data_IF_528788944430
#
_entry.id   IF_528788944430
#
_cell.length_a   1.000
_cell.length_b   1.000
_cell.length_c   1.000
_cell.angle_alpha   90.00
_cell.angle_beta   90.00
_cell.angle_gamma   90.00
#
_symmetry.space_group_name_H-M   'P 1'
#
loop_
_entity.id
_entity.type
_entity.pdbx_description
1 polymer ?
#
# COMPACT_ATOMS: atom_id res chain seq x y z
N UNK A 1 -4.21 31.67 -33.04
CA UNK A 1 -4.96 31.46 -31.47
C UNK A 1 -3.92 30.45 -30.99
N UNK A 2 -3.04 31.06 -30.31
CA UNK A 2 -1.56 30.90 -29.58
C UNK A 2 -2.16 30.27 -28.47
N UNK A 3 -1.51 28.66 -28.23
CA UNK A 3 -1.42 27.95 -27.03
C UNK A 3 -0.88 28.24 -26.31
N UNK A 4 -1.13 29.45 -25.01
CA UNK A 4 -0.51 29.41 -23.99
C UNK A 4 -0.11 27.86 -23.24
N UNK A 5 0.89 27.88 -23.22
CA UNK A 5 1.78 26.75 -22.94
C UNK A 5 1.60 27.17 -21.24
N UNK A 6 0.45 26.34 -20.71
CA UNK A 6 0.29 26.37 -19.15
C UNK A 6 2.16 26.45 -18.59
N UNK A 7 2.27 27.28 -17.37
CA UNK A 7 3.39 26.88 -17.14
C UNK A 7 3.62 25.75 -16.29
N UNK A 8 4.93 25.17 -16.45
CA UNK A 8 4.80 23.58 -15.66
C UNK A 8 4.21 23.53 -14.43
N UNK A 9 3.67 22.73 -13.83
CA UNK A 9 2.46 22.90 -12.19
C UNK A 9 4.15 22.41 -11.19
N UNK A 10 4.29 23.88 -10.54
CA UNK A 10 4.97 23.71 -9.57
C UNK A 10 4.69 22.63 -8.48
N UNK A 11 5.41 21.81 -8.12
CA UNK A 11 5.03 21.05 -6.83
C UNK A 11 5.55 21.61 -5.54
N UNK A 12 4.52 21.13 -4.89
CA UNK A 12 5.01 21.45 -3.63
C UNK A 12 6.35 20.84 -2.52
N UNK A 13 6.82 19.75 -3.28
CA UNK A 13 7.10 18.57 -2.53
C UNK A 13 8.85 18.84 -2.76
N UNK A 14 9.50 18.85 -1.46
CA UNK A 14 11.46 19.14 -1.61
C UNK A 14 11.59 18.39 -2.83
N UNK A 15 12.78 18.02 -3.19
CA UNK A 15 13.39 18.00 -4.34
C UNK A 15 13.82 16.37 -4.01
N UNK A 16 14.21 15.61 -2.94
CA UNK A 16 13.79 14.84 -2.22
C UNK A 16 13.12 14.03 -2.16
N UNK A 17 11.95 14.51 -1.41
CA UNK A 17 10.47 13.75 -1.49
C UNK A 17 10.03 13.54 -2.66
N UNK A 18 9.85 14.54 -3.62
CA UNK A 18 9.86 14.49 -5.26
C UNK A 18 10.34 13.31 -5.87
N UNK A 19 11.62 12.75 -5.72
CA UNK A 19 12.25 12.06 -6.35
C UNK A 19 12.02 10.69 -5.84
N UNK A 20 11.57 10.82 -4.38
CA UNK A 20 11.45 8.98 -3.93
C UNK A 20 9.65 8.91 -3.99
N UNK A 21 8.71 9.72 -4.27
CA UNK A 21 7.47 9.50 -4.26
C UNK A 21 7.26 9.10 -6.28
N UNK A 22 7.97 10.00 -6.91
CA UNK A 22 7.76 10.39 -8.67
C UNK A 22 8.53 9.89 -9.22
N UNK A 23 9.60 9.41 -8.93
CA UNK A 23 10.96 8.44 -9.78
C UNK A 23 10.90 7.54 -9.39
N UNK A 24 11.74 6.98 -8.32
CA UNK A 24 12.86 5.73 -7.68
C UNK A 24 12.00 4.69 -7.86
N UNK A 25 10.67 4.98 -7.68
CA UNK A 25 9.84 2.91 -8.00
C UNK A 25 9.52 2.80 -9.14
N UNK A 26 10.08 3.97 -10.32
CA UNK A 26 10.31 3.45 -11.31
C UNK A 26 10.96 3.11 -12.26
N UNK A 27 12.24 3.51 -11.50
CA UNK A 27 13.78 3.46 -12.08
C UNK A 27 13.98 1.83 -12.35
N UNK A 28 13.56 1.14 -11.57
CA UNK A 28 13.93 -0.16 -11.98
C UNK A 28 12.79 -1.32 -13.06
N UNK A 29 12.95 -1.74 -14.32
CA UNK A 29 12.00 -1.96 -14.95
C UNK A 29 12.18 -3.77 -15.24
N UNK A 30 11.89 -4.53 -14.00
CA UNK A 30 11.53 -5.77 -13.74
C UNK A 30 10.08 -6.18 -13.92
N UNK A 31 9.75 -7.31 -14.31
CA UNK A 31 8.39 -7.79 -14.14
C UNK A 31 8.35 -9.25 -13.32
N UNK A 32 8.62 -9.28 -12.13
CA UNK A 32 8.58 -9.96 -11.20
C UNK A 32 6.67 -11.04 -11.31
N UNK A 33 6.74 -12.00 -11.57
CA UNK A 33 5.84 -12.55 -11.86
C UNK A 33 4.71 -12.41 -10.57
N UNK A 34 3.43 -12.29 -10.59
CA UNK A 34 2.59 -11.92 -9.37
C UNK A 34 2.63 -13.19 -8.93
N UNK A 35 2.85 -14.11 -8.94
CA UNK A 35 3.15 -15.73 -8.39
C UNK A 35 4.31 -15.83 -7.27
N UNK A 36 5.03 -14.65 -7.14
CA UNK A 36 5.94 -14.72 -5.94
C UNK A 36 5.65 -13.64 -5.49
N UNK A 37 4.40 -12.82 -5.37
CA UNK A 37 4.04 -12.20 -4.26
C UNK A 37 2.68 -12.08 -3.52
N UNK A 38 1.99 -13.41 -4.42
CA UNK A 38 0.56 -13.36 -4.19
C UNK A 38 0.37 -15.47 -4.60
N UNK A 39 -0.06 -15.66 -3.60
CA UNK A 39 -0.70 -17.33 -3.64
C UNK A 39 -1.65 -17.42 -4.63
N UNK A 40 -2.39 -18.04 -4.99
CA UNK A 40 -3.68 -18.80 -5.70
C UNK A 40 -4.77 -18.61 -4.63
N UNK A 41 -4.46 -18.88 -4.04
CA UNK A 41 -5.54 -18.38 -2.60
C UNK A 41 -5.64 -16.80 -2.43
N UNK A 42 -4.60 -16.10 -2.52
CA UNK A 42 -5.02 -14.28 -2.20
C UNK A 42 -3.88 -14.48 -1.11
N UNK A 43 -3.22 -14.59 -0.38
CA UNK A 43 -2.35 -14.74 0.39
C UNK A 43 -0.89 -13.93 0.11
N UNK A 44 -0.88 -12.69 0.56
CA UNK A 44 0.42 -12.47 -0.06
C UNK A 44 2.09 -12.83 1.04
N UNK A 45 2.96 -13.29 0.04
CA UNK A 45 4.24 -13.60 1.02
C UNK A 45 5.03 -12.23 1.43
N UNK A 46 4.66 -12.22 2.07
CA UNK A 46 5.28 -11.29 3.12
C UNK A 46 6.96 -11.28 2.68
N UNK A 47 7.17 -12.47 3.07
CA UNK A 47 8.81 -12.60 3.20
C UNK A 47 9.45 -11.93 1.74
N UNK A 48 8.81 -12.08 0.66
CA UNK A 48 9.61 -10.81 -0.58
C UNK A 48 9.57 -9.91 -0.30
N UNK A 49 8.11 -9.13 -0.21
CA UNK A 49 8.36 -7.64 -0.12
C UNK A 49 9.52 -7.45 1.13
N UNK A 50 9.56 -7.75 2.51
CA UNK A 50 10.29 -8.05 3.50
C UNK A 50 12.39 -7.52 2.91
N UNK A 51 12.39 -8.63 1.79
CA UNK A 51 13.48 -8.56 1.21
C UNK A 51 14.37 -7.61 0.07
N UNK A 52 13.15 -7.19 0.00
CA UNK A 52 12.89 -5.30 -1.00
C UNK A 52 12.96 -4.18 0.16
N UNK A 53 12.97 -4.43 1.13
CA UNK A 53 13.49 -3.50 2.51
C UNK A 53 14.37 -3.15 2.35
N UNK A 54 15.30 -1.98 2.67
CA UNK A 54 17.10 -1.95 2.55
C UNK A 54 16.94 -1.00 3.69
N UNK A 55 17.94 -0.98 4.79
CA UNK A 55 18.66 -0.73 6.01
C UNK A 55 20.12 0.00 5.29
N UNK A 56 20.39 1.24 6.27
CA UNK A 56 21.56 1.58 6.07
C UNK A 56 22.64 0.98 6.34
N UNK A 57 23.99 1.07 5.78
CA UNK A 57 24.99 0.17 6.87
C UNK A 57 24.84 -0.10 8.26
N UNK A 58 25.30 -1.33 8.51
CA UNK A 58 25.75 -1.47 9.98
C UNK A 58 26.58 -0.68 10.94
N UNK A 59 25.84 0.38 11.21
CA UNK A 59 26.66 1.39 12.28
C UNK A 59 26.73 1.38 13.16
N UNK A 60 25.31 2.32 13.94
CA UNK A 60 24.59 2.96 15.05
C UNK A 60 23.29 2.79 14.73
N UNK A 61 22.26 2.84 13.89
CA UNK A 61 20.99 2.55 14.19
C UNK A 61 20.29 1.91 12.95
N UNK A 62 19.49 0.91 12.73
CA UNK A 62 19.11 0.45 11.40
C UNK A 62 17.91 1.50 11.32
N UNK A 63 18.96 2.14 10.49
CA UNK A 63 17.72 3.24 10.00
C UNK A 63 17.61 2.78 8.45
N UNK A 64 16.31 2.79 8.09
CA UNK A 64 15.57 2.62 7.20
C UNK A 64 15.96 3.42 5.73
N UNK A 65 16.52 3.07 4.28
CA UNK A 65 16.99 3.48 3.33
C UNK A 65 16.26 3.52 2.67
N UNK A 66 14.86 4.65 2.49
CA UNK A 66 13.94 5.00 2.10
C UNK A 66 13.87 5.36 0.20
N UNK A 67 15.21 5.80 -0.50
CA UNK A 67 15.60 5.36 -1.75
C UNK A 67 15.53 4.10 -2.39
N UNK A 68 16.56 3.64 -1.67
CA UNK A 68 16.87 2.24 -2.11
C UNK A 68 15.49 1.14 -1.76
N UNK A 69 14.63 0.89 -0.66
CA UNK A 69 14.21 0.52 -0.64
C UNK A 69 12.47 0.97 -1.28
N UNK A 70 12.27 1.96 -1.81
CA UNK A 70 10.97 2.44 -2.65
C UNK A 70 11.74 1.82 -4.16
N UNK A 71 12.83 2.37 -4.50
CA UNK A 71 13.01 1.91 -5.65
C UNK A 71 13.10 0.29 -6.05
N UNK A 72 13.39 -0.38 -4.76
CA UNK A 72 13.80 -2.06 -4.65
C UNK A 72 12.44 -2.68 -4.85
N UNK A 73 11.17 -1.94 -4.04
CA UNK A 73 9.45 -2.29 -4.35
C UNK A 73 8.99 -2.06 -5.40
N UNK A 74 9.71 -0.74 -6.06
CA UNK A 74 8.48 -0.43 -7.47
C UNK A 74 8.24 -1.51 -8.40
N UNK A 75 8.77 -2.65 -8.61
CA UNK A 75 8.28 -3.74 -9.42
C UNK A 75 7.42 -4.50 -9.00
N UNK A 76 7.96 -4.76 -7.68
CA UNK A 76 6.79 -5.78 -7.14
C UNK A 76 5.31 -4.95 -6.71
N UNK A 77 5.48 -3.79 -6.59
CA UNK A 77 4.07 -2.71 -6.93
C UNK A 77 3.02 -3.05 -8.37
N UNK A 78 4.19 -2.40 -8.99
CA UNK A 78 3.61 -2.90 -10.70
C UNK A 78 3.10 -4.43 -10.48
N UNK A 79 3.55 -4.74 -10.46
CA UNK A 79 3.25 -6.41 -10.53
C UNK A 79 1.91 -6.57 -10.27
N UNK A 80 1.53 -6.31 -9.01
CA UNK A 80 0.47 -6.31 -8.10
C UNK A 80 -0.33 -5.18 -8.78
N UNK A 81 -0.20 -3.77 -9.17
CA UNK A 81 -1.31 -3.26 -9.92
C UNK A 81 -1.31 -3.74 -11.21
N UNK A 82 -0.95 -4.51 -12.10
CA UNK A 82 -1.46 -4.74 -13.33
C UNK A 82 -2.20 -6.33 -12.97
N UNK A 83 -1.83 -6.81 -12.18
CA UNK A 83 -2.26 -8.14 -11.97
C UNK A 83 -3.74 -8.03 -11.51
N UNK A 84 -4.07 -6.92 -10.16
CA UNK A 84 -5.29 -6.21 -10.62
C UNK A 84 -6.01 -5.56 -11.40
N UNK A 85 -5.31 -4.87 -12.19
CA UNK A 85 -5.76 -4.70 -13.40
C UNK A 85 -6.70 -5.73 -14.30
N UNK A 86 -5.81 -6.57 -14.51
CA UNK A 86 -5.99 -7.68 -15.31
C UNK A 86 -7.18 -8.92 -14.75
N UNK A 87 -7.73 -8.57 -13.88
CA UNK A 87 -9.01 -9.38 -12.99
C UNK A 87 -10.30 -8.65 -13.35
N UNK A 88 -11.52 -9.71 -13.84
CA UNK A 88 -12.87 -9.36 -13.14
C UNK A 88 -13.14 -9.33 -12.17
N UNK A 89 -14.22 -8.48 -12.40
CA UNK A 89 -15.05 -8.10 -11.10
C UNK A 89 -15.39 -9.49 -10.20
N UNK A 90 -16.11 -10.64 -10.57
CA UNK A 90 -15.94 -12.25 -10.37
C UNK A 90 -14.55 -12.63 -9.86
N UNK A 91 -13.81 -12.58 -10.49
CA UNK A 91 -12.10 -12.86 -9.84
C UNK A 91 -11.80 -12.29 -8.52
N UNK A 92 -11.59 -10.60 -9.04
CA UNK A 92 -11.56 -9.97 -7.27
C UNK A 92 -12.64 -10.17 -6.30
N UNK A 93 -14.11 -10.15 -6.51
CA UNK A 93 -15.01 -10.69 -5.60
C UNK A 93 -14.71 -12.43 -4.84
N UNK A 94 -14.37 -13.43 -5.53
CA UNK A 94 -13.68 -14.31 -5.10
C UNK A 94 -12.59 -14.55 -4.26
N UNK A 95 -11.55 -13.80 -4.95
CA UNK A 95 -10.29 -13.95 -4.13
C UNK A 95 -10.31 -13.24 -3.31
N UNK A 96 -10.38 -12.00 -3.66
CA UNK A 96 -9.88 -10.86 -2.53
C UNK A 96 -10.97 -10.56 -1.90
N UNK A 97 -11.90 -10.42 -1.91
CA UNK A 97 -13.23 -9.44 -0.93
C UNK A 97 -13.27 -10.11 0.61
N UNK A 98 -12.89 -12.02 0.15
CA UNK A 98 -13.40 -12.29 1.52
C UNK A 98 -12.54 -11.99 2.60
N UNK A 99 -11.25 -11.52 1.90
CA UNK A 99 -10.25 -10.94 3.08
C UNK A 99 -10.79 -9.40 3.44
N UNK A 100 -11.35 -8.82 3.13
CA UNK A 100 -11.61 -7.31 3.13
C UNK A 100 -12.97 -7.47 3.90
N UNK A 101 -13.76 -8.54 4.60
CA UNK A 101 -15.18 -8.43 5.15
C UNK A 101 -15.40 -7.61 6.13
N UNK A 102 -14.03 -8.02 7.21
CA UNK A 102 -13.80 -7.24 8.58
C UNK A 102 -14.13 -6.09 8.53
N UNK A 103 -13.69 -5.40 7.73
CA UNK A 103 -13.70 -3.79 7.27
C UNK A 103 -15.30 -3.32 7.08
N UNK A 104 -16.22 -3.96 7.29
CA UNK A 104 -17.59 -3.54 6.86
C UNK A 104 -17.62 -2.92 6.28
N UNK A 105 -17.09 -2.46 4.93
CA UNK A 105 -17.63 -1.67 3.58
C UNK A 105 -16.81 -1.94 2.43
N UNK A 106 -17.18 -2.94 1.86
CA UNK A 106 -17.04 -3.56 0.74
C UNK A 106 -17.47 -2.61 -0.31
N UNK A 107 -18.25 -2.32 -0.47
CA UNK A 107 -18.65 -0.79 -1.68
C UNK A 107 -17.47 -0.43 -1.65
N UNK A 108 -16.22 0.12 -0.72
CA UNK A 108 -15.67 1.20 -0.90
C UNK A 108 -14.57 0.17 -2.06
N UNK A 109 -13.84 -1.23 -1.78
CA UNK A 109 -13.21 -1.69 -1.96
C UNK A 109 -13.73 -2.24 -4.15
N UNK A 110 -14.69 -2.50 -3.78
CA UNK A 110 -15.55 -2.60 -5.47
C UNK A 110 -15.26 -1.60 -6.14
N UNK A 111 -15.45 -0.10 -5.47
CA UNK A 111 -15.61 1.24 -6.18
C UNK A 111 -14.18 1.31 -6.56
N UNK A 112 -12.87 0.91 -5.88
CA UNK A 112 -11.61 0.88 -5.72
C UNK A 112 -11.07 0.16 -7.04
N UNK A 113 -11.93 -1.46 -7.30
CA UNK A 113 -11.64 -1.87 -8.06
C UNK A 113 -12.13 -1.52 -9.18
N UNK A 114 -12.89 -0.52 -9.73
CA UNK A 114 -13.55 -0.13 -10.65
C UNK A 114 -12.12 1.23 -11.39
N UNK A 115 -11.80 1.84 -10.16
CA UNK A 115 -10.97 2.73 -10.32
C UNK A 115 -9.49 2.37 -10.90
N UNK A 116 -9.06 1.36 -10.50
CA UNK A 116 -8.14 1.03 -11.12
C UNK A 116 -7.86 0.59 -12.36
N UNK A 117 -8.96 0.49 -12.86
CA UNK A 117 -9.24 0.28 -14.28
C UNK A 117 -9.63 1.24 -15.40
N UNK A 118 -9.55 2.53 -14.30
CA UNK A 118 -9.37 4.17 -15.04
C UNK A 118 -8.14 4.49 -15.96
N UNK A 119 -8.58 5.05 -16.69
CA UNK A 119 -7.26 5.81 -17.14
C UNK A 119 -7.03 6.69 -17.11
N UNK A 120 -7.74 7.25 -15.79
CA UNK A 120 -6.97 8.81 -14.94
C UNK A 120 -6.35 8.22 -13.87
N UNK A 121 -4.82 8.72 -14.24
CA UNK A 121 -4.27 8.63 -12.92
C UNK A 121 -4.66 9.42 -11.40
N UNK A 122 -5.74 10.24 -11.38
CA UNK A 122 -5.90 11.27 -10.02
C UNK A 122 -7.09 10.16 -9.70
N UNK A 123 -8.64 9.52 -10.18
CA UNK A 123 -9.02 8.57 -10.10
C UNK A 123 -8.38 7.02 -8.96
N UNK A 124 -7.38 6.66 -10.06
CA UNK A 124 -6.54 5.71 -8.89
C UNK A 124 -6.09 6.07 -7.65
N UNK A 125 -5.19 7.31 -7.49
CA UNK A 125 -4.63 8.15 -6.64
C UNK A 125 -5.95 8.66 -5.28
N UNK A 126 -7.01 9.40 -5.67
CA UNK A 126 -8.28 9.37 -4.70
C UNK A 126 -8.86 8.60 -4.72
N UNK A 127 -8.83 7.24 -5.44
CA UNK A 127 -9.45 5.37 -4.87
C UNK A 127 -8.37 5.07 -3.65
N UNK A 128 -7.10 5.02 -4.03
CA UNK A 128 -6.33 4.71 -2.92
C UNK A 128 -6.25 5.44 -1.74
N UNK A 129 -6.02 6.66 -1.68
CA UNK A 129 -6.61 7.42 -0.44
C UNK A 129 -7.64 7.00 0.21
N UNK A 130 -8.78 6.67 -0.59
CA UNK A 130 -9.76 6.64 -0.07
C UNK A 130 -10.25 4.87 0.81
N UNK A 131 -9.39 3.99 0.16
CA UNK A 131 -8.84 2.67 0.69
C UNK A 131 -7.99 3.15 1.82
N UNK A 132 -6.63 3.47 1.84
CA UNK A 132 -6.09 3.92 2.93
C UNK A 132 -6.82 4.22 4.31
N UNK A 133 -7.55 5.41 3.98
CA UNK A 133 -8.67 5.94 5.38
C UNK A 133 -9.41 5.01 5.61
N UNK A 134 -10.34 4.21 4.66
CA UNK A 134 -11.03 2.74 5.11
C UNK A 134 -10.20 1.65 6.08
N UNK A 135 -9.59 1.14 5.95
CA UNK A 135 -8.08 0.39 6.63
C UNK A 135 -8.02 1.10 7.81
N UNK A 136 -7.69 2.06 7.89
CA UNK A 136 -7.34 2.75 9.17
C UNK A 136 -8.26 3.17 10.47
N UNK A 137 -9.53 3.52 9.61
CA UNK A 137 -10.92 3.31 10.60
C UNK A 137 -11.16 1.92 10.59
N UNK A 138 -11.19 1.07 9.87
CA UNK A 138 -11.60 -0.16 10.05
C UNK A 138 -10.64 -1.14 11.52
N UNK A 139 -8.94 -0.75 11.52
CA UNK A 139 -8.51 -1.10 12.54
C UNK A 139 -8.89 0.24 14.16
N UNK A 140 -9.35 1.28 14.02
CA UNK A 140 -9.23 2.09 15.00
C UNK A 140 -10.66 1.48 15.88
N UNK A 141 -11.91 0.80 14.63
CA UNK A 141 -12.95 0.20 15.23
C UNK A 141 -12.18 -0.82 15.63
N UNK A 142 -11.80 -1.70 15.29
CA UNK A 142 -10.97 -3.30 16.24
C UNK A 142 -10.40 -2.64 17.23
N UNK A 143 -9.45 -1.87 17.43
CA UNK A 143 -9.00 -1.41 18.77
C UNK A 143 -10.19 -0.54 19.75
N UNK A 144 -11.25 0.17 19.09
CA UNK A 144 -12.28 0.82 20.35
C UNK A 144 -13.12 -0.40 20.72
N UNK A 145 -13.28 -1.29 20.10
CA UNK A 145 -14.17 -2.79 20.07
C UNK A 145 -13.06 -3.55 21.80
N UNK A 146 -12.04 -3.43 22.12
CA UNK A 146 -11.39 -3.67 23.08
C UNK A 146 -11.77 -2.74 24.54
N UNK A 147 -12.36 -1.71 23.84
CA UNK A 147 -12.56 -0.74 25.40
C UNK A 147 -11.81 0.14 25.58
N UNK A 148 -10.26 0.90 24.82
CA UNK A 148 -9.55 1.34 24.51
C UNK A 148 -9.77 2.29 23.92
N UNK A 149 -8.70 3.59 24.08
CA UNK A 149 -8.61 4.65 23.28
C UNK A 149 -7.81 4.51 21.98
N UNK A 150 -8.40 5.02 20.92
CA UNK A 150 -7.58 5.00 19.56
C UNK A 150 -6.50 5.57 19.54
N UNK A 151 -4.94 5.20 19.30
CA UNK A 151 -4.13 6.40 18.93
C UNK A 151 -4.09 6.64 17.35
N UNK A 152 -4.04 8.33 17.43
CA UNK A 152 -3.63 9.41 16.74
C UNK A 152 -3.55 9.23 14.78
N UNK A 153 -2.01 8.45 15.34
CA UNK A 153 -1.34 7.74 14.14
C UNK A 153 -1.52 6.77 13.47
N UNK A 154 -1.96 5.80 12.48
CA UNK A 154 -1.53 4.71 12.12
C UNK A 154 -0.43 3.71 12.39
N UNK A 155 0.89 4.29 12.57
CA UNK A 155 1.80 3.75 13.42
C UNK A 155 1.79 3.31 14.42
N UNK A 156 0.90 3.89 15.10
CA UNK A 156 1.28 3.85 16.97
C UNK A 156 0.04 2.86 16.95
N UNK A 157 -0.92 2.69 15.98
CA UNK A 157 -1.98 1.89 15.73
C UNK A 157 -1.46 0.54 15.59
N UNK A 158 -0.81 0.50 14.77
CA UNK A 158 -0.65 -0.99 14.36
C UNK A 158 0.97 -1.21 15.32
N UNK A 159 1.45 -0.40 15.91
CA UNK A 159 2.69 -1.02 17.08
C UNK A 159 1.95 -1.49 18.38
N UNK A 160 0.34 -1.70 18.35
CA UNK A 160 -0.21 -1.60 20.06
C UNK A 160 -0.10 -3.12 20.10
N UNK A 161 -0.16 -3.56 21.34
CA UNK A 161 -0.46 -5.09 21.82
C UNK A 161 -1.78 -5.51 21.85
N UNK A 162 -2.50 -4.29 21.84
CA UNK A 162 -4.39 -4.57 21.44
C UNK A 162 -4.27 -4.96 20.09
N UNK A 163 -4.18 -4.41 18.94
CA UNK A 163 -3.83 -6.02 17.85
C UNK A 163 -2.87 -6.45 17.45
N UNK A 164 -1.74 -6.53 18.01
CA UNK A 164 -1.02 -7.56 18.40
C UNK A 164 -1.84 -8.54 18.78
N UNK A 165 -2.89 -8.79 19.65
CA UNK A 165 -3.35 -9.87 19.99
C UNK A 165 -4.66 -10.43 19.52
N UNK A 166 -5.27 -9.64 18.58
CA UNK A 166 -6.08 -9.56 17.41
C UNK A 166 -5.41 -10.46 16.28
N UNK A 167 -4.46 -9.74 16.16
CA UNK A 167 -4.20 -10.50 14.51
C UNK A 167 -2.87 -10.86 14.88
N UNK A 168 -2.39 -11.58 16.24
CA UNK A 168 -0.98 -11.90 16.39
C UNK A 168 0.24 -11.01 16.25
N UNK A 169 0.66 -11.81 17.61
CA UNK A 169 2.58 -10.61 17.62
C UNK A 169 3.16 -11.03 16.44
N UNK A 170 3.31 -11.83 15.61
CA UNK A 170 4.17 -12.37 14.44
C UNK A 170 3.29 -11.58 13.09
N UNK A 171 2.39 -10.65 13.15
CA UNK A 171 1.79 -10.14 12.36
C UNK A 171 2.52 -8.46 12.67
N UNK A 172 2.58 -8.12 14.01
CA UNK A 172 3.12 -7.00 14.24
C UNK A 172 4.26 -6.69 14.58
N UNK A 173 5.18 -7.86 14.70
CA UNK A 173 6.57 -7.99 14.97
C UNK A 173 7.40 -7.75 13.00
N UNK A 174 6.92 -7.61 12.49
CA UNK A 174 7.29 -7.99 11.17
C UNK A 174 7.57 -6.51 10.99
N UNK A 175 6.63 -5.35 11.33
CA UNK A 175 6.56 -3.84 10.92
C UNK A 175 7.53 -3.05 12.02
N UNK A 176 8.04 -3.55 13.20
CA UNK A 176 8.98 -3.36 13.78
C UNK A 176 10.31 -3.57 13.42
#
# INVERSE_FOLDING_TARGET
FQMLLADPVSTCLSSAVHYIVCEAGFEIKSNPGISCIISDSGEVYWRVIIEHVRYEEPGVYQTLDYVESVRSLGPLCESVHLHLQSLNMKQFEDQLMLWFQWTKCPEIFLKMFDAIKSSHATAVALSLMKLTSCLERALGDVFLLLGKDCPFLLRDLLASQELASVFGQSVVSGWM
#
